data_IF_911585236244
#
_entry.id   IF_911585236244
#
_cell.length_a   1.000
_cell.length_b   1.000
_cell.length_c   1.000
_cell.angle_alpha   90.00
_cell.angle_beta   90.00
_cell.angle_gamma   90.00
#
_symmetry.space_group_name_H-M   'P 1'
#
loop_
_entity.id
_entity.type
_entity.pdbx_description
1 polymer ?
#
# COMPACT_ATOMS: atom_id res chain seq x y z
N UNK A 1 -6.57 -0.93 -22.07
CA UNK A 1 -6.32 -1.46 -21.36
C UNK A 1 -7.53 -2.27 -20.78
N UNK A 2 -7.16 -3.09 -20.35
CA UNK A 2 -8.34 -4.67 -20.46
C UNK A 2 -8.96 -4.38 -18.93
N UNK A 3 -10.43 -4.61 -18.88
CA UNK A 3 -11.43 -4.39 -17.72
C UNK A 3 -10.73 -5.61 -16.71
N UNK A 4 -9.98 -6.67 -16.98
CA UNK A 4 -9.06 -7.02 -16.23
C UNK A 4 -8.45 -6.55 -15.37
N UNK A 5 -7.36 -5.99 -15.53
CA UNK A 5 -6.17 -5.80 -14.83
C UNK A 5 -6.93 -4.25 -13.99
N UNK A 6 -7.80 -3.82 -14.74
CA UNK A 6 -8.10 -2.83 -13.50
C UNK A 6 -9.04 -3.28 -12.59
N UNK A 7 -10.04 -4.45 -12.37
CA UNK A 7 -10.35 -5.04 -11.47
C UNK A 7 -9.35 -5.77 -10.73
N UNK A 8 -8.32 -6.31 -10.85
CA UNK A 8 -7.20 -7.07 -9.95
C UNK A 8 -6.71 -5.86 -9.30
N UNK A 9 -6.31 -4.96 -9.90
CA UNK A 9 -5.65 -3.81 -9.05
C UNK A 9 -6.25 -3.35 -8.10
N UNK A 10 -7.99 -3.30 -8.18
CA UNK A 10 -9.20 -2.45 -7.34
C UNK A 10 -8.99 -3.53 -6.09
N UNK A 11 -8.95 -4.82 -6.48
CA UNK A 11 -9.10 -6.23 -5.88
C UNK A 11 -8.00 -5.68 -4.76
N UNK A 12 -6.66 -5.61 -4.92
CA UNK A 12 -5.24 -5.57 -4.44
C UNK A 12 -5.74 -4.57 -3.23
N UNK A 13 -5.88 -3.72 -3.92
CA UNK A 13 -5.96 -2.02 -3.30
C UNK A 13 -7.17 -2.47 -2.12
N UNK A 14 -7.78 -2.86 -2.30
CA UNK A 14 -9.07 -3.45 -1.69
C UNK A 14 -8.58 -4.14 0.12
N UNK A 15 -7.98 -5.13 -0.58
CA UNK A 15 -7.34 -6.18 0.11
C UNK A 15 -6.23 -5.41 1.59
N UNK A 16 -5.78 -4.72 0.70
CA UNK A 16 -4.97 -3.96 1.32
C UNK A 16 -5.15 -3.32 2.21
N UNK A 17 -6.46 -2.19 1.88
CA UNK A 17 -6.76 -1.07 3.11
C UNK A 17 -7.67 -1.87 3.81
N UNK A 18 -8.33 -2.94 3.48
CA UNK A 18 -9.32 -3.32 5.03
C UNK A 18 -8.03 -4.54 5.99
N UNK A 19 -7.03 -4.76 5.81
CA UNK A 19 -6.27 -5.42 6.65
C UNK A 19 -5.04 -4.36 7.18
N UNK A 20 -4.41 -2.97 6.51
CA UNK A 20 -3.92 -1.98 6.95
C UNK A 20 -4.61 -1.29 7.89
N UNK A 21 -6.50 -0.67 8.24
CA UNK A 21 -7.42 -0.30 8.51
C UNK A 21 -7.44 -1.22 10.03
N UNK A 22 -7.35 -2.62 10.27
CA UNK A 22 -7.55 -3.17 11.15
C UNK A 22 -6.03 -2.87 12.33
N UNK A 23 -4.83 -2.94 11.23
CA UNK A 23 -3.43 -3.01 11.96
C UNK A 23 -3.49 -1.82 12.51
N UNK A 24 -3.66 -0.55 11.83
CA UNK A 24 -3.60 0.98 12.10
C UNK A 24 -4.29 0.95 13.17
N UNK A 25 -5.85 0.71 13.39
CA UNK A 25 -6.40 0.83 14.49
C UNK A 25 -5.66 0.03 15.88
N UNK A 26 -5.80 -1.01 15.42
CA UNK A 26 -5.00 -1.75 16.92
C UNK A 26 -3.52 -1.26 17.42
N UNK A 27 -3.04 -0.54 16.31
CA UNK A 27 -1.14 -0.13 16.76
C UNK A 27 -1.95 1.08 17.24
N UNK A 28 -2.55 1.95 16.68
CA UNK A 28 -2.69 3.69 17.56
C UNK A 28 -3.52 3.01 19.09
N UNK A 29 -4.58 1.83 19.34
CA UNK A 29 -4.90 1.09 20.60
C UNK A 29 -4.33 1.42 21.47
N UNK A 30 -3.13 0.23 20.98
CA UNK A 30 -2.25 -0.51 21.73
C UNK A 30 -0.78 0.91 21.83
N UNK A 31 -0.99 2.36 21.53
CA UNK A 31 -0.22 3.31 21.74
C UNK A 31 -0.96 4.38 21.86
N UNK A 32 -1.91 4.88 23.35
CA UNK A 32 -2.39 6.02 23.52
C UNK A 32 -2.13 7.43 24.14
N UNK A 33 -0.74 7.25 23.87
CA UNK A 33 0.06 8.69 23.48
C UNK A 33 1.11 9.00 22.54
N UNK A 34 0.51 8.42 21.62
CA UNK A 34 0.15 8.44 20.13
C UNK A 34 -0.63 9.35 19.79
N UNK A 35 -0.85 10.32 19.41
CA UNK A 35 -1.70 11.20 18.82
C UNK A 35 -1.74 11.43 17.09
N UNK A 36 -0.92 10.72 16.44
CA UNK A 36 -0.25 10.56 14.83
C UNK A 36 -0.01 10.03 14.69
N UNK A 37 -0.08 8.87 13.61
CA UNK A 37 1.00 8.19 12.41
C UNK A 37 1.30 8.57 11.56
N UNK A 38 2.66 9.27 10.98
CA UNK A 38 2.92 9.34 9.98
C UNK A 38 3.40 8.37 8.96
N UNK A 39 2.89 8.03 7.74
CA UNK A 39 3.07 6.87 7.26
C UNK A 39 3.53 7.27 5.56
N UNK A 40 4.16 5.95 5.28
CA UNK A 40 4.00 5.36 3.39
C UNK A 40 3.47 4.66 3.46
N UNK A 41 3.05 4.49 2.29
CA UNK A 41 2.58 3.42 1.63
C UNK A 41 3.53 3.83 0.24
N UNK A 42 4.43 2.32 -0.23
CA UNK A 42 4.75 1.87 -1.29
C UNK A 42 4.52 1.24 -2.03
N UNK A 43 4.52 0.84 -3.19
CA UNK A 43 4.64 0.22 -4.00
C UNK A 43 5.40 -0.62 -4.75
N UNK A 44 6.20 -1.62 -4.40
CA UNK A 44 7.30 -2.31 -4.94
C UNK A 44 6.96 -3.66 -5.98
N UNK A 45 7.58 -3.31 -7.00
CA UNK A 45 7.38 -4.55 -7.97
C UNK A 45 8.85 -5.57 -7.97
N UNK A 46 7.58 -6.72 -8.17
CA UNK A 46 8.97 -8.08 -7.43
C UNK A 46 8.77 -8.55 -8.45
N UNK A 47 8.33 -8.56 -9.61
CA UNK A 47 8.27 -9.18 -10.84
C UNK A 47 9.87 -9.79 -11.43
N UNK A 48 9.48 -10.73 -11.47
CA UNK A 48 11.48 -11.02 -12.18
C UNK A 48 10.85 -11.11 -13.62
N UNK A 49 11.87 -9.89 -14.74
CA UNK A 49 11.25 -10.03 -15.95
C UNK A 49 12.29 -10.53 -16.43
N UNK A 50 13.40 -11.32 -15.57
CA UNK A 50 14.57 -11.85 -17.02
C UNK A 50 15.36 -11.12 -17.82
N UNK A 51 15.65 -11.38 -18.69
CA UNK A 51 16.25 -10.70 -19.74
C UNK A 51 16.29 -9.14 -20.11
N UNK A 52 14.51 -9.17 -20.29
CA UNK A 52 13.46 -7.72 -20.45
C UNK A 52 12.76 -6.84 -19.02
N UNK A 53 14.24 -6.45 -18.82
CA UNK A 53 13.37 -5.72 -17.66
C UNK A 53 12.59 -4.07 -17.62
N UNK A 54 11.38 -3.47 -17.96
CA UNK A 54 11.13 -2.42 -18.01
C UNK A 54 12.09 -1.36 -17.97
N UNK A 55 11.54 -0.11 -18.82
CA UNK A 55 12.80 0.74 -18.68
C UNK A 55 12.82 1.82 -17.60
N UNK A 56 11.65 1.70 -17.10
CA UNK A 56 11.61 2.12 -15.46
C UNK A 56 10.48 0.95 -14.62
N UNK A 57 11.96 0.40 -13.70
CA UNK A 57 10.81 0.08 -12.00
C UNK A 57 9.82 0.70 -12.08
N UNK A 58 8.70 0.62 -11.61
CA UNK A 58 7.45 0.60 -10.66
C UNK A 58 8.28 0.97 -9.84
N UNK A 59 8.01 1.94 -8.74
CA UNK A 59 7.76 2.39 -8.05
C UNK A 59 7.23 3.82 -7.38
N UNK A 60 6.12 3.50 -6.73
CA UNK A 60 4.81 4.56 -6.14
C UNK A 60 4.94 4.37 -4.98
N UNK A 61 5.42 5.68 -4.63
CA UNK A 61 4.96 6.14 -2.58
C UNK A 61 4.48 7.35 -2.46
N UNK A 62 3.67 6.82 -1.29
CA UNK A 62 2.49 7.86 -0.80
C UNK A 62 2.57 8.34 0.60
N UNK A 63 2.91 9.62 0.89
CA UNK A 63 3.61 9.77 2.65
C UNK A 63 1.83 10.47 2.87
N UNK A 64 0.95 10.08 3.85
CA UNK A 64 0.40 10.52 5.14
C UNK A 64 0.43 10.77 6.48
N UNK A 65 -0.48 11.80 6.96
CA UNK A 65 -0.93 11.25 8.65
C UNK A 65 -2.26 10.68 8.62
N UNK A 66 -2.15 9.67 9.79
CA UNK A 66 -3.26 9.29 10.54
C UNK A 66 -3.34 9.71 11.67
N UNK A 67 -4.81 10.36 12.02
CA UNK A 67 -5.09 10.71 13.32
C UNK A 67 -5.89 9.79 14.21
N UNK A 68 -5.37 9.82 15.41
CA UNK A 68 -6.86 9.33 16.19
C UNK A 68 -8.28 10.29 16.54
#
# INVERSE_FOLDING_TARGET
MDDSSRNDIRRLLKSFGILADEYLIAHLAANPHVQSLRLRISVEDLTDYGDAPPHSPLAIDIVGDVRR
#
